data_IF_089896046267
#
_entry.id   IF_089896046267
#
_cell.length_a   1.000
_cell.length_b   1.000
_cell.length_c   1.000
_cell.angle_alpha   90.00
_cell.angle_beta   90.00
_cell.angle_gamma   90.00
#
_symmetry.space_group_name_H-M   'P 1'
#
loop_
_entity.id
_entity.type
_entity.pdbx_description
1 polymer ?
#
# COMPACT_ATOMS: atom_id res chain seq x y z
N UNK A 1 -8.65 9.58 -8.29
CA UNK A 1 -7.27 9.15 -8.31
C UNK A 1 -7.54 7.61 -7.75
N UNK A 2 -8.49 6.82 -7.27
CA UNK A 2 -7.88 5.42 -7.33
C UNK A 2 -8.27 4.59 -8.59
N UNK A 3 -8.72 5.52 -9.62
CA UNK A 3 -8.71 4.53 -10.66
C UNK A 3 -7.50 4.59 -11.53
N UNK A 4 -6.45 6.18 -11.31
CA UNK A 4 -5.16 6.40 -11.61
C UNK A 4 -4.31 5.12 -11.09
N UNK A 5 -4.47 4.74 -9.95
CA UNK A 5 -3.46 3.67 -9.77
C UNK A 5 -3.25 2.85 -10.45
N UNK A 6 -4.51 2.10 -11.73
CA UNK A 6 -4.49 1.16 -12.55
C UNK A 6 -3.73 1.63 -14.08
N UNK A 7 -3.54 2.99 -14.07
CA UNK A 7 -2.75 3.39 -15.11
C UNK A 7 -1.63 2.76 -16.06
N UNK A 8 -1.76 2.99 -17.09
CA UNK A 8 -0.95 2.17 -17.98
C UNK A 8 0.68 2.46 -17.58
N UNK A 9 0.88 4.36 -17.21
CA UNK A 9 2.25 4.90 -17.36
C UNK A 9 2.46 4.84 -15.22
N UNK A 10 3.44 4.44 -15.21
CA UNK A 10 3.91 3.88 -13.89
C UNK A 10 4.14 5.40 -13.66
N UNK A 11 4.43 6.31 -13.88
CA UNK A 11 4.62 7.71 -13.47
C UNK A 11 3.22 8.23 -12.91
N UNK A 12 2.08 7.93 -13.03
CA UNK A 12 0.72 8.23 -13.20
C UNK A 12 0.28 7.64 -11.60
N UNK A 13 0.36 6.24 -11.91
CA UNK A 13 0.60 5.27 -10.92
C UNK A 13 1.04 5.69 -9.43
N UNK A 14 2.41 6.24 -9.97
CA UNK A 14 3.42 6.61 -8.71
C UNK A 14 2.94 7.86 -8.22
N UNK A 15 2.38 9.26 -9.05
CA UNK A 15 1.87 10.72 -8.69
C UNK A 15 0.18 10.01 -8.21
N UNK A 16 -0.43 9.00 -8.90
CA UNK A 16 -2.12 8.95 -7.95
C UNK A 16 -1.80 8.00 -6.08
N UNK A 17 -0.41 6.91 -5.97
CA UNK A 17 -0.42 7.25 -4.36
C UNK A 17 0.06 7.66 -4.07
N UNK A 18 1.20 9.01 -4.09
CA UNK A 18 1.49 9.89 -3.23
C UNK A 18 -0.02 11.51 -2.85
N UNK A 19 -0.71 11.39 -4.31
CA UNK A 19 -1.80 12.44 -3.62
C UNK A 19 -2.68 11.98 -3.03
N UNK A 20 -2.92 10.32 -2.77
CA UNK A 20 -3.67 9.60 -1.50
C UNK A 20 -3.17 9.80 -0.44
N UNK A 21 -1.76 9.56 -0.64
CA UNK A 21 -1.05 9.87 1.09
C UNK A 21 -1.30 11.48 1.35
N UNK A 22 -1.30 12.57 0.69
CA UNK A 22 -1.44 13.42 0.72
C UNK A 22 -2.71 14.32 1.32
N UNK A 23 -3.75 13.24 0.80
CA UNK A 23 -5.09 13.74 1.34
C UNK A 23 -4.88 12.81 2.72
N UNK A 24 -4.60 12.17 3.18
CA UNK A 24 -4.37 11.40 4.08
C UNK A 24 -6.23 10.62 4.27
N UNK A 25 -6.45 10.23 3.45
CA UNK A 25 -7.64 9.11 3.82
C UNK A 25 -7.26 7.86 3.64
N UNK A 26 -7.02 7.13 4.71
CA UNK A 26 -6.80 5.48 4.76
C UNK A 26 -8.05 4.81 5.15
N UNK A 27 -9.01 5.19 4.29
CA UNK A 27 -10.08 4.51 3.98
C UNK A 27 -9.93 2.89 3.74
N UNK A 28 -10.57 1.90 3.81
CA UNK A 28 -10.40 0.55 3.84
C UNK A 28 -10.03 0.73 2.04
N UNK A 29 -11.00 1.42 1.13
CA UNK A 29 -10.72 1.13 -0.45
C UNK A 29 -9.67 1.61 -0.55
N UNK A 30 -9.23 2.87 -0.03
CA UNK A 30 -8.22 3.66 -0.60
C UNK A 30 -6.44 2.44 0.12
N UNK A 31 -6.68 1.99 1.39
CA UNK A 31 -5.84 0.70 1.67
C UNK A 31 -5.74 -0.35 0.56
N UNK A 32 -7.01 -1.31 0.44
CA UNK A 32 -6.90 -2.18 -0.61
C UNK A 32 -6.40 -1.70 -1.87
N UNK A 33 -6.65 -0.90 -2.50
CA UNK A 33 -6.59 -0.10 -3.89
C UNK A 33 -4.54 -0.23 -3.77
N UNK A 34 -4.28 0.41 -2.45
CA UNK A 34 -2.34 0.52 -2.53
C UNK A 34 -1.90 -1.03 -2.41
N UNK A 35 -2.70 -2.03 -1.60
CA UNK A 35 -2.15 -3.47 -1.65
C UNK A 35 -2.60 -3.85 -2.84
N UNK A 36 -2.99 -4.16 -3.79
CA UNK A 36 -2.83 -3.92 -4.78
C UNK A 36 -1.86 -3.54 -5.56
N UNK A 37 -1.35 -2.42 -5.62
CA UNK A 37 -0.04 -1.81 -6.01
C UNK A 37 1.41 -2.93 -5.87
N UNK A 38 0.98 -3.21 -4.52
CA UNK A 38 2.64 -4.12 -4.01
C UNK A 38 2.69 -5.39 -5.40
N UNK A 39 1.97 -5.99 -5.67
CA UNK A 39 2.06 -6.37 -7.03
C UNK A 39 2.08 -5.72 -8.86
N UNK A 40 2.75 -4.47 -8.63
CA UNK A 40 2.77 -3.95 -9.84
C UNK A 40 3.97 -4.80 -10.37
N UNK A 41 3.85 -4.31 -11.30
CA UNK A 41 4.63 -4.90 -12.46
C UNK A 41 6.20 -4.09 -12.13
N UNK A 42 6.25 -3.22 -11.95
CA UNK A 42 7.19 -1.94 -11.53
C UNK A 42 7.14 -1.89 -10.56
N UNK A 43 8.77 -1.23 -10.11
CA UNK A 43 9.42 -1.42 -9.15
C UNK A 43 9.31 -0.52 -8.24
N UNK A 44 9.53 0.77 -9.15
CA UNK A 44 9.30 1.92 -7.95
C UNK A 44 7.61 2.64 -7.55
N UNK A 45 6.60 1.70 -8.34
CA UNK A 45 5.04 1.61 -8.01
C UNK A 45 4.72 0.52 -6.64
N UNK A 46 5.50 -0.67 -6.68
CA UNK A 46 5.68 -1.24 -5.40
C UNK A 46 5.93 -0.71 -4.15
N UNK A 47 7.08 0.13 -4.40
CA UNK A 47 8.54 1.02 -3.27
C UNK A 47 7.09 2.31 -3.02
N UNK A 48 6.63 2.71 -3.62
CA UNK A 48 5.58 3.94 -3.30
C UNK A 48 4.56 3.33 -2.65
N UNK A 49 3.65 2.19 -2.98
CA UNK A 49 2.60 1.51 -2.49
C UNK A 49 2.72 1.14 -1.27
N UNK A 50 3.76 0.14 -0.98
CA UNK A 50 4.51 0.59 0.42
C UNK A 50 4.69 1.47 1.28
N UNK A 51 5.53 2.66 1.22
CA UNK A 51 5.52 3.72 1.26
C UNK A 51 4.13 4.48 1.92
N UNK A 52 3.17 4.78 0.88
CA UNK A 52 1.76 4.77 1.11
C UNK A 52 0.81 4.30 2.02
N UNK A 53 1.51 2.86 1.85
CA UNK A 53 0.30 2.19 3.46
C UNK A 53 1.21 2.68 4.65
N UNK A 54 2.31 2.63 4.72
CA UNK A 54 2.97 2.98 5.95
C UNK A 54 2.88 4.48 6.21
N UNK A 55 2.96 5.22 5.81
CA UNK A 55 2.40 6.45 5.67
C UNK A 55 1.03 6.96 6.42
N UNK A 56 -0.09 6.25 5.63
CA UNK A 56 -1.55 6.54 6.09
C UNK A 56 -1.74 5.55 7.49
N UNK A 57 -0.63 4.41 7.88
CA UNK A 57 -0.65 3.29 8.87
C UNK A 57 -0.35 4.82 10.34
N UNK A 58 1.16 5.32 10.29
CA UNK A 58 1.14 6.32 10.66
C UNK A 58 0.38 7.24 11.35
N UNK A 59 -0.53 7.50 10.87
CA UNK A 59 -2.40 8.44 10.89
C UNK A 59 -3.43 7.47 11.38
N UNK A 60 -3.81 6.10 10.76
CA UNK A 60 -4.87 5.45 11.35
C UNK A 60 -4.56 4.10 11.54
N UNK A 61 -4.98 3.51 12.85
CA UNK A 61 -5.20 2.13 13.28
C UNK A 61 -5.83 0.98 12.43
N UNK A 62 -6.33 1.93 11.20
CA UNK A 62 -7.28 0.59 10.07
C UNK A 62 -6.35 -0.10 9.47
N UNK A 63 -5.06 0.61 9.00
CA UNK A 63 -4.61 0.26 7.59
C UNK A 63 -3.84 -1.30 8.21
N UNK A 64 -2.85 -1.38 9.87
CA UNK A 64 -2.76 -2.78 10.15
C UNK A 64 -3.39 -4.41 10.01
N UNK A 65 -4.91 -4.18 10.10
CA UNK A 65 -5.71 -5.15 10.35
C UNK A 65 -6.07 -5.66 8.89
N UNK A 66 -6.27 -4.51 7.90
CA UNK A 66 -6.54 -4.55 6.44
C UNK A 66 -5.35 -5.16 5.54
N UNK A 67 -4.01 -4.85 6.36
CA UNK A 67 -2.62 -5.55 5.88
C UNK A 67 -2.86 -6.86 6.20
N UNK A 68 -2.89 -7.15 7.01
CA UNK A 68 -3.23 -8.53 7.81
C UNK A 68 -4.09 -9.49 7.07
N UNK A 69 -5.47 -9.16 6.93
CA UNK A 69 -5.90 -10.02 5.70
C UNK A 69 -6.06 -9.99 4.14
N UNK A 70 -5.05 -9.16 3.86
CA UNK A 70 -4.37 -9.26 2.58
C UNK A 70 -3.39 -10.42 2.48
N UNK A 71 -2.06 -10.13 4.25
CA UNK A 71 -1.46 -11.41 3.84
C UNK A 71 -1.77 -12.93 4.09
N UNK A 72 -2.97 -12.71 4.97
CA UNK A 72 -3.72 -14.11 5.20
C UNK A 72 -4.40 -14.54 3.51
N UNK A 73 -4.69 -13.49 3.12
CA UNK A 73 -5.12 -14.14 1.34
C UNK A 73 -4.40 -14.18 0.47
N UNK A 74 -3.20 -14.10 0.97
CA UNK A 74 -1.94 -14.53 -0.19
C UNK A 74 -0.64 -14.94 0.50
N UNK A 75 -0.89 -15.72 1.44
CA UNK A 75 0.09 -16.48 1.75
C UNK A 75 0.93 -17.41 0.55
N UNK A 76 0.51 -17.99 -0.14
CA UNK A 76 1.05 -18.58 -1.34
C UNK A 76 1.49 -17.71 -2.70
N UNK A 77 1.70 -16.28 -2.15
CA UNK A 77 1.88 -15.22 -3.58
C UNK A 77 3.65 -15.42 -3.48
N UNK A 78 3.93 -15.40 -4.55
CA UNK A 78 5.22 -14.10 -4.80
C UNK A 78 5.64 -12.92 -4.56
N UNK A 79 3.93 -11.74 -3.81
CA UNK A 79 4.41 -11.23 -3.67
C UNK A 79 3.98 -10.89 -1.89
N UNK A 80 3.71 -12.15 -0.71
CA UNK A 80 3.54 -11.94 -0.18
C UNK A 80 4.85 -11.56 0.97
N UNK A 81 6.04 -11.74 0.78
CA UNK A 81 6.83 -10.84 1.21
C UNK A 81 7.03 -9.54 1.94
N UNK A 82 6.24 -8.86 0.55
CA UNK A 82 6.34 -7.36 0.66
C UNK A 82 5.14 -6.75 1.52
N UNK A 83 4.01 -7.39 1.30
CA UNK A 83 2.75 -7.32 2.82
C UNK A 83 3.94 -7.85 4.21
N UNK A 84 4.86 -8.63 4.44
CA UNK A 84 4.92 -8.49 5.73
C UNK A 84 6.08 -7.54 5.72
N UNK A 85 6.64 -7.29 4.92
CA UNK A 85 7.71 -6.10 4.64
C UNK A 85 7.03 -4.51 5.57
N UNK A 86 5.70 -4.30 4.53
CA UNK A 86 5.03 -3.25 4.95
C UNK A 86 4.66 -3.13 6.93
N UNK A 87 4.20 -4.42 7.10
CA UNK A 87 3.67 -5.01 8.24
C UNK A 87 4.78 -4.59 9.36
N UNK A 88 5.79 -4.55 8.53
CA UNK A 88 6.64 -4.45 9.93
C UNK A 88 7.40 -3.10 9.67
N UNK A 89 7.31 -2.34 9.16
CA UNK A 89 7.54 -0.92 9.03
C UNK A 89 6.22 -0.38 9.90
N UNK A 90 5.30 -0.69 9.13
CA UNK A 90 3.57 -0.51 10.07
C UNK A 90 3.65 -0.19 12.26
N UNK A 91 4.33 -1.41 12.11
CA UNK A 91 4.29 -2.09 13.64
C UNK A 91 5.65 -1.03 14.00
N UNK A 92 7.24 -1.42 14.08
CA UNK A 92 7.90 -0.88 14.32
C UNK A 92 8.41 0.34 14.51
N UNK A 93 8.18 1.37 13.45
CA UNK A 93 7.94 2.70 13.26
C UNK A 93 7.24 3.65 14.46
N UNK A 94 6.96 2.69 15.24
CA UNK A 94 5.60 2.92 16.24
C UNK A 94 5.93 3.51 17.10
N UNK A 95 7.29 3.50 17.27
CA UNK A 95 8.07 3.56 18.86
C UNK A 95 8.75 5.05 18.61
#
# INVERSE_FOLDING_TARGET
LLELLKDNDSDVRITAAYALVKLGNSSDTVVKALLERLKDNHSFVRKDAAYALGELGKRSNNVVPTVIEWIEQHQDSEYVGRGIDVLWDLVVDRE
#
